data_IF_978582511818
#
_entry.id   IF_978582511818
#
_cell.length_a   1.000
_cell.length_b   1.000
_cell.length_c   1.000
_cell.angle_alpha   90.00
_cell.angle_beta   90.00
_cell.angle_gamma   90.00
#
_symmetry.space_group_name_H-M   'P 1'
#
loop_
_entity.id
_entity.type
_entity.pdbx_description
1 polymer ?
#
# COMPACT_ATOMS: atom_id res chain seq x y z
N UNK A 1 8.60 -27.80 23.83
CA UNK A 1 7.75 -27.15 24.76
C UNK A 1 8.23 -26.82 26.34
N UNK A 2 8.10 -25.92 27.20
CA UNK A 2 9.13 -25.40 28.22
C UNK A 2 7.56 -25.01 29.20
N UNK A 3 7.37 -25.31 30.84
CA UNK A 3 6.88 -25.03 31.47
C UNK A 3 8.01 -23.86 32.16
N UNK A 4 6.55 -22.56 32.37
CA UNK A 4 6.91 -21.91 32.84
C UNK A 4 5.73 -21.59 34.27
N UNK A 5 6.26 -20.32 34.92
CA UNK A 5 5.73 -19.65 35.64
C UNK A 5 6.19 -18.13 36.36
N UNK A 6 4.95 -16.92 36.47
CA UNK A 6 5.80 -16.03 36.83
C UNK A 6 6.52 -15.92 37.98
N UNK A 7 7.07 -15.21 38.44
CA UNK A 7 8.13 -15.01 39.63
C UNK A 7 6.93 -14.35 40.62
N UNK A 8 7.43 -14.97 41.83
CA UNK A 8 6.78 -15.03 43.22
C UNK A 8 6.19 -13.26 43.95
N UNK A 9 6.74 -12.39 42.96
CA UNK A 9 6.40 -11.32 43.00
C UNK A 9 5.53 -10.53 41.94
N UNK A 10 5.52 -11.56 40.63
CA UNK A 10 4.09 -11.11 39.52
C UNK A 10 3.16 -12.21 39.41
N UNK A 11 3.12 -13.12 40.23
CA UNK A 11 2.14 -14.08 40.32
C UNK A 11 0.75 -13.96 40.46
N UNK A 12 0.81 -12.61 41.08
CA UNK A 12 -0.76 -12.27 41.60
C UNK A 12 -1.37 -10.70 40.77
N UNK A 13 -0.51 -10.21 39.90
CA UNK A 13 -0.67 -9.07 39.00
C UNK A 13 -1.60 -8.96 38.26
N UNK A 14 -2.71 -7.67 38.58
CA UNK A 14 -3.65 -7.44 37.59
C UNK A 14 -2.73 -6.82 36.03
N UNK A 15 -3.34 -7.26 35.06
CA UNK A 15 -2.47 -7.09 33.91
C UNK A 15 -3.20 -5.67 33.46
N UNK A 16 -3.94 -4.77 34.11
CA UNK A 16 -4.41 -3.56 33.31
C UNK A 16 -3.48 -2.60 34.45
N UNK A 17 -3.71 -2.62 35.77
CA UNK A 17 -3.25 -1.80 36.71
C UNK A 17 -1.83 -1.79 37.10
N UNK A 18 -1.14 -3.37 36.82
CA UNK A 18 -0.28 -3.53 37.80
C UNK A 18 0.22 -3.90 39.34
N UNK A 19 -1.44 -3.79 39.51
CA UNK A 19 -1.53 -4.08 41.40
C UNK A 19 -2.05 -5.21 41.33
N UNK A 20 -0.89 -5.78 42.84
CA UNK A 20 -0.77 -7.12 43.32
C UNK A 20 -2.06 -7.70 43.99
N UNK A 21 -3.05 -8.10 43.39
CA UNK A 21 -4.69 -9.00 43.85
C UNK A 21 -4.63 -10.47 44.38
N UNK A 22 -6.00 -10.55 45.06
CA UNK A 22 -5.88 -11.74 46.23
C UNK A 22 -5.92 -12.49 44.69
N UNK A 23 -6.16 -13.91 45.04
CA UNK A 23 -5.79 -14.96 44.28
C UNK A 23 -7.61 -14.70 44.13
N UNK A 24 -8.32 -15.02 42.99
CA UNK A 24 -9.70 -15.14 43.24
C UNK A 24 -10.44 -16.73 43.15
N UNK A 25 -9.76 -17.92 42.52
CA UNK A 25 -9.58 -19.17 42.24
C UNK A 25 -8.39 -20.15 42.16
N UNK A 26 -8.21 -21.10 42.61
CA UNK A 26 -7.33 -22.43 42.76
C UNK A 26 -7.65 -23.17 41.74
N UNK A 27 -8.57 -23.40 41.28
CA UNK A 27 -9.13 -23.98 40.36
C UNK A 27 -8.44 -24.75 38.76
N UNK A 28 -7.78 -25.68 38.82
CA UNK A 28 -6.94 -26.33 37.71
C UNK A 28 -7.68 -25.69 36.90
N UNK A 29 -7.74 -24.65 35.66
CA UNK A 29 -7.65 -24.71 34.31
C UNK A 29 -6.75 -25.48 33.63
N UNK A 30 -7.18 -25.73 32.44
CA UNK A 30 -6.19 -26.78 31.22
C UNK A 30 -5.31 -25.50 31.15
N UNK A 31 -4.11 -26.05 31.17
CA UNK A 31 -2.78 -25.41 30.70
C UNK A 31 -2.77 -24.31 29.60
N UNK A 32 -2.90 -23.19 29.29
CA UNK A 32 -2.41 -22.16 28.41
C UNK A 32 -1.04 -22.56 27.57
N UNK A 33 -0.90 -22.55 26.50
CA UNK A 33 0.48 -22.45 25.27
C UNK A 33 0.31 -21.26 24.73
N UNK A 34 1.63 -20.24 25.32
CA UNK A 34 2.02 -19.71 23.90
C UNK A 34 3.41 -19.74 23.30
N UNK A 35 3.14 -19.36 21.79
CA UNK A 35 4.27 -19.29 21.46
C UNK A 35 5.53 -18.28 21.18
N UNK A 36 6.69 -18.97 21.23
CA UNK A 36 8.10 -18.10 21.36
C UNK A 36 8.63 -18.23 20.25
N UNK A 37 9.37 -17.00 19.79
CA UNK A 37 10.55 -17.45 18.88
C UNK A 37 10.88 -18.80 18.48
N UNK A 38 11.32 -18.64 17.61
CA UNK A 38 11.46 -20.22 17.13
C UNK A 38 13.11 -20.33 17.18
N UNK A 39 13.34 -21.98 17.97
CA UNK A 39 14.99 -21.79 17.64
C UNK A 39 15.23 -23.00 16.86
N UNK A 40 16.20 -21.82 15.89
CA UNK A 40 16.51 -22.38 14.64
C UNK A 40 14.67 -22.74 13.89
N UNK A 41 15.19 -24.04 13.71
CA UNK A 41 13.72 -24.52 12.93
C UNK A 41 12.68 -25.24 13.88
N UNK A 42 12.96 -25.50 15.36
CA UNK A 42 11.97 -25.60 16.15
C UNK A 42 11.32 -24.79 17.03
N UNK A 43 10.08 -25.38 16.80
CA UNK A 43 8.62 -24.48 17.45
C UNK A 43 9.42 -24.41 19.22
N UNK A 44 9.16 -23.55 19.76
CA UNK A 44 9.21 -22.87 20.96
C UNK A 44 7.49 -22.59 21.47
N UNK A 45 7.42 -23.52 22.64
CA UNK A 45 5.93 -22.97 23.28
C UNK A 45 6.38 -23.27 24.43
N UNK A 46 5.66 -22.37 25.41
CA UNK A 46 5.72 -21.86 26.80
C UNK A 46 4.30 -22.31 26.98
N UNK A 47 4.15 -23.53 28.56
CA UNK A 47 3.01 -23.82 28.92
C UNK A 47 2.83 -23.08 30.14
N UNK A 48 1.85 -22.83 30.71
CA UNK A 48 1.62 -22.74 32.10
C UNK A 48 0.30 -22.15 32.66
N UNK A 49 -0.06 -23.31 33.77
CA UNK A 49 -1.52 -23.24 34.21
C UNK A 49 -1.81 -21.55 35.01
N UNK A 50 -2.91 -21.04 34.03
CA UNK A 50 -3.76 -19.59 34.32
C UNK A 50 -4.48 -19.53 36.29
N UNK A 51 -4.59 -18.61 36.18
CA UNK A 51 -5.25 -18.74 37.69
C UNK A 51 -6.23 -16.63 37.61
N UNK A 52 -6.98 -16.99 38.29
CA UNK A 52 -7.94 -15.21 38.34
C UNK A 52 -7.31 -14.87 39.97
N UNK A 53 -7.44 -13.56 39.55
CA UNK A 53 -7.59 -12.67 39.99
C UNK A 53 -8.33 -11.64 40.96
N UNK A 54 -8.91 -11.13 42.50
CA UNK A 54 -9.62 -10.33 42.28
C UNK A 54 -9.18 -8.88 42.30
N UNK A 55 -9.51 -8.05 41.37
CA UNK A 55 -8.83 -6.28 41.35
C UNK A 55 -9.87 -5.71 41.86
N UNK A 56 -9.57 -4.51 42.55
CA UNK A 56 -10.87 -3.49 42.58
C UNK A 56 -11.01 -2.66 41.76
N UNK A 57 -10.35 -2.68 41.19
CA UNK A 57 -10.49 -1.69 39.49
C UNK A 57 -11.02 -2.41 38.20
N UNK A 58 -10.72 -3.59 38.34
CA UNK A 58 -11.18 -4.50 36.97
C UNK A 58 -11.98 -6.06 37.23
N UNK A 59 -12.38 -5.98 38.49
CA UNK A 59 -13.06 -7.05 38.91
C UNK A 59 -12.06 -9.06 38.66
N UNK A 60 -12.94 -9.36 38.37
CA UNK A 60 -12.49 -11.00 38.29
C UNK A 60 -11.65 -11.03 37.13
N UNK A 61 -10.23 -11.42 37.21
CA UNK A 61 -9.33 -11.29 35.56
C UNK A 61 -8.68 -12.24 35.80
N UNK A 62 -7.59 -13.20 34.87
CA UNK A 62 -6.86 -13.48 34.48
C UNK A 62 -5.43 -12.71 35.49
N UNK A 63 -4.69 -13.46 36.08
CA UNK A 63 -3.43 -12.75 36.61
C UNK A 63 -2.76 -12.61 35.37
N UNK A 64 -1.53 -11.62 34.94
CA UNK A 64 -0.87 -11.21 34.30
C UNK A 64 0.37 -12.16 33.81
N UNK A 65 0.40 -12.12 32.70
CA UNK A 65 1.58 -13.08 31.94
C UNK A 65 2.73 -12.34 31.61
N UNK A 66 3.90 -12.59 32.67
CA UNK A 66 4.89 -11.22 31.94
C UNK A 66 5.17 -11.53 30.51
N UNK A 67 5.28 -12.82 30.26
CA UNK A 67 5.81 -12.65 28.42
C UNK A 67 5.18 -12.80 27.61
N UNK A 68 3.62 -12.59 27.77
CA UNK A 68 2.34 -12.74 26.85
C UNK A 68 1.28 -11.05 27.01
N UNK A 69 1.23 -10.80 25.63
CA UNK A 69 -0.06 -9.38 26.09
C UNK A 69 -1.48 -10.08 26.41
N UNK A 70 -1.86 -9.50 27.22
CA UNK A 70 -3.61 -10.01 27.56
C UNK A 70 -4.33 -10.46 26.08
N UNK A 71 -4.72 -11.56 26.18
CA UNK A 71 -5.30 -12.55 25.05
C UNK A 71 -4.41 -12.90 24.26
N UNK A 72 -3.08 -12.40 24.03
CA UNK A 72 -2.54 -12.87 22.75
C UNK A 72 -1.94 -14.75 23.07
N UNK A 73 -1.67 -15.75 21.91
CA UNK A 73 -1.14 -16.67 22.04
C UNK A 73 0.04 -16.74 21.48
N UNK A 74 0.81 -15.63 21.72
CA UNK A 74 2.32 -15.58 21.50
C UNK A 74 3.20 -14.78 22.60
N UNK A 75 4.18 -15.00 22.35
CA UNK A 75 4.87 -14.20 23.67
C UNK A 75 5.26 -13.01 23.08
N UNK A 76 5.24 -12.17 24.02
CA UNK A 76 5.69 -10.46 23.52
C UNK A 76 7.59 -10.73 22.51
N UNK A 77 8.33 -11.56 22.84
CA UNK A 77 9.09 -12.04 22.17
C UNK A 77 8.97 -12.04 20.61
N UNK A 78 8.00 -12.90 20.41
CA UNK A 78 7.44 -12.91 19.34
C UNK A 78 6.72 -12.58 18.31
N UNK A 79 5.78 -11.31 19.04
CA UNK A 79 5.12 -10.73 18.74
C UNK A 79 5.83 -9.24 18.31
N UNK A 80 7.18 -8.92 18.97
CA UNK A 80 7.96 -8.01 18.52
C UNK A 80 8.72 -8.33 17.68
N UNK A 81 9.34 -9.63 17.50
CA UNK A 81 10.39 -9.85 16.23
C UNK A 81 9.38 -9.78 14.73
N UNK A 82 8.35 -10.67 15.01
CA UNK A 82 7.24 -10.86 13.92
C UNK A 82 7.11 -9.15 13.27
N UNK A 83 6.65 -8.31 14.07
CA UNK A 83 6.62 -7.05 14.15
C UNK A 83 7.97 -6.07 12.92
N UNK A 84 8.94 -6.50 14.10
CA UNK A 84 10.13 -6.02 13.14
C UNK A 84 10.46 -6.64 11.85
N UNK A 85 10.28 -7.83 11.76
CA UNK A 85 10.26 -8.14 10.30
C UNK A 85 9.24 -8.10 9.17
N UNK A 86 8.43 -7.67 9.46
CA UNK A 86 7.31 -6.70 8.58
C UNK A 86 7.16 -5.05 8.45
N UNK A 87 8.24 -4.56 9.14
CA UNK A 87 8.81 -3.43 9.03
C UNK A 87 9.81 -3.30 7.48
N UNK A 88 9.98 -4.59 7.39
CA UNK A 88 11.46 -4.73 6.18
C UNK A 88 10.84 -5.50 5.08
N UNK A 89 10.11 -6.51 5.59
CA UNK A 89 9.46 -8.04 4.36
C UNK A 89 7.91 -7.55 4.49
N UNK A 90 7.27 -7.97 2.90
CA UNK A 90 6.06 -7.76 2.79
C UNK A 90 5.28 -8.77 3.92
N UNK A 91 4.11 -8.71 4.55
CA UNK A 91 3.84 -9.62 5.67
C UNK A 91 3.19 -10.95 5.28
N UNK A 92 3.53 -11.51 3.98
CA UNK A 92 3.15 -12.59 3.31
C UNK A 92 4.13 -13.18 3.67
N UNK A 93 5.42 -12.63 3.41
CA UNK A 93 6.66 -13.65 3.32
C UNK A 93 6.71 -13.85 5.21
N UNK A 94 6.47 -12.86 5.85
CA UNK A 94 6.80 -13.25 7.34
C UNK A 94 5.69 -14.19 7.90
N UNK A 95 4.66 -14.16 7.20
CA UNK A 95 3.54 -15.41 7.85
C UNK A 95 4.31 -16.56 7.39
N UNK A 96 4.58 -16.78 6.01
CA UNK A 96 5.48 -17.89 5.47
C UNK A 96 6.49 -17.99 6.34
N UNK A 97 7.31 -17.34 7.04
CA UNK A 97 8.79 -17.43 7.85
C UNK A 97 8.31 -18.14 9.34
N UNK A 98 7.25 -17.41 9.64
CA UNK A 98 6.81 -17.82 11.16
C UNK A 98 6.05 -18.77 11.18
N UNK A 99 5.11 -19.59 10.37
CA UNK A 99 4.23 -20.09 9.95
C UNK A 99 3.10 -20.27 10.63
N UNK A 100 2.88 -18.78 10.21
CA UNK A 100 1.21 -18.14 10.76
C UNK A 100 0.73 -17.43 9.79
N UNK A 101 -0.68 -17.25 10.18
CA UNK A 101 -1.60 -16.36 9.40
C UNK A 101 -0.82 -15.16 9.23
N UNK A 102 -1.03 -14.44 7.79
CA UNK A 102 -0.58 -13.34 7.37
C UNK A 102 -1.54 -11.89 8.42
N UNK A 103 -2.64 -12.52 8.92
CA UNK A 103 -3.54 -11.65 10.02
C UNK A 103 -3.09 -11.72 10.89
N UNK A 104 -2.48 -12.94 11.67
CA UNK A 104 -1.53 -13.03 12.82
C UNK A 104 -0.11 -12.05 12.94
N UNK A 105 0.49 -11.95 11.97
CA UNK A 105 1.45 -10.86 12.14
C UNK A 105 0.71 -9.84 11.76
N UNK A 106 -0.24 -9.18 11.20
CA UNK A 106 -1.18 -7.84 11.68
C UNK A 106 -1.50 -7.65 12.92
N UNK A 107 -1.81 -8.87 13.97
CA UNK A 107 -1.99 -8.79 15.33
C UNK A 107 -0.80 -8.60 16.16
N UNK A 108 0.18 -8.98 15.85
CA UNK A 108 1.71 -9.07 16.42
C UNK A 108 2.07 -7.40 16.28
N UNK A 109 2.13 -6.94 14.80
CA UNK A 109 2.07 -5.50 14.43
C UNK A 109 1.49 -4.51 15.96
N UNK A 110 -0.10 -4.62 15.87
CA UNK A 110 -1.34 -4.17 17.19
C UNK A 110 -0.90 -4.22 18.00
N UNK A 111 0.07 -5.01 18.27
CA UNK A 111 0.14 -5.45 19.95
C UNK A 111 1.56 -4.55 20.18
N UNK A 112 2.19 -4.63 19.65
CA UNK A 112 3.66 -4.15 19.58
C UNK A 112 3.82 -2.62 19.31
N UNK A 113 3.07 -2.03 18.41
CA UNK A 113 2.99 -0.93 17.81
C UNK A 113 3.36 0.43 19.01
N UNK A 114 2.78 0.72 20.26
CA UNK A 114 2.47 0.69 21.45
C UNK A 114 3.44 1.05 22.18
N UNK A 115 4.69 -0.16 21.63
CA UNK A 115 6.48 -0.56 22.16
C UNK A 115 7.07 0.21 21.44
N UNK A 116 6.76 0.18 20.70
CA UNK A 116 7.44 0.58 19.24
C UNK A 116 7.29 2.37 19.26
N UNK A 117 6.53 2.98 18.68
CA UNK A 117 5.73 4.22 18.83
C UNK A 117 6.72 5.39 19.61
N UNK A 118 7.07 5.40 20.38
CA UNK A 118 7.94 6.02 21.57
C UNK A 118 8.83 6.88 20.30
N UNK A 119 9.51 6.12 19.45
CA UNK A 119 10.39 6.80 18.37
C UNK A 119 9.58 7.34 17.37
N UNK A 120 8.51 7.34 17.15
CA UNK A 120 7.70 8.22 16.21
C UNK A 120 6.89 9.24 16.58
N UNK A 121 7.21 10.06 17.92
CA UNK A 121 7.10 11.41 18.00
C UNK A 121 8.08 12.57 17.06
N UNK A 122 9.19 12.13 16.60
CA UNK A 122 10.26 12.62 15.66
C UNK A 122 9.76 12.61 14.40
N UNK A 123 8.58 11.44 13.94
CA UNK A 123 8.71 11.32 12.38
C UNK A 123 8.43 12.87 11.78
N UNK A 124 7.65 14.06 12.70
CA UNK A 124 7.34 15.63 11.77
C UNK A 124 8.36 16.13 11.76
N UNK A 125 9.33 15.70 12.17
CA UNK A 125 10.57 16.79 12.27
C UNK A 125 11.53 16.83 11.44
N UNK A 126 12.65 17.91 10.74
CA UNK A 126 13.22 17.80 10.05
C UNK A 126 12.77 17.03 8.46
N UNK A 127 11.05 17.82 8.22
CA UNK A 127 10.65 17.66 6.63
C UNK A 127 11.33 18.49 5.85
N UNK A 128 12.03 17.83 4.59
CA UNK A 128 12.56 19.34 3.98
C UNK A 128 11.80 18.79 2.54
N UNK A 129 11.86 17.20 1.98
CA UNK A 129 11.45 17.02 0.75
C UNK A 129 10.08 16.31 1.33
N UNK A 130 8.80 16.49 0.90
CA UNK A 130 7.79 15.64 0.81
C UNK A 130 6.89 15.24 0.31
N UNK A 131 6.49 14.00 0.43
CA UNK A 131 5.45 13.27 -1.55
C UNK A 131 4.07 13.50 -0.67
N UNK A 132 3.40 13.78 -1.40
CA UNK A 132 1.92 13.29 -0.84
C UNK A 132 0.86 12.27 -1.54
N UNK A 133 0.67 11.53 -1.83
CA UNK A 133 -0.15 10.27 -2.35
C UNK A 133 -1.19 9.88 -1.77
N UNK A 134 -2.13 9.83 -2.77
CA UNK A 134 -3.76 9.00 -2.21
C UNK A 134 -3.81 7.53 -3.17
N UNK A 135 -4.18 6.67 -1.69
CA UNK A 135 -3.99 5.12 -2.40
C UNK A 135 -5.51 4.78 -2.32
N UNK A 136 -6.29 3.85 -3.21
CA UNK A 136 -7.58 3.24 -2.83
C UNK A 136 -6.98 1.96 -2.31
N UNK A 137 -7.43 1.60 -1.06
CA UNK A 137 -6.69 0.41 -0.29
C UNK A 137 -8.20 -0.62 -0.12
N UNK A 138 -9.02 0.14 -0.51
CA UNK A 138 -9.95 -1.33 -0.54
C UNK A 138 -11.65 -0.79 -1.58
N UNK A 139 -11.88 -1.69 -1.76
CA UNK A 139 -13.48 -1.60 -3.43
C UNK A 139 -14.25 -0.67 -2.87
N UNK A 140 -14.61 0.32 -3.20
CA UNK A 140 -16.10 1.14 -2.76
C UNK A 140 -15.28 2.91 -2.67
N UNK A 141 -13.94 3.01 -3.56
CA UNK A 141 -13.56 4.56 -3.47
C UNK A 141 -12.96 4.53 -2.42
N UNK A 142 -12.85 3.48 -0.98
CA UNK A 142 -12.18 4.06 0.00
C UNK A 142 -10.45 4.37 -0.29
N UNK A 143 -10.08 5.47 0.16
CA UNK A 143 -8.66 6.16 0.22
C UNK A 143 -7.94 6.28 1.32
N UNK A 144 -6.98 6.25 1.79
CA UNK A 144 -5.82 6.94 2.08
C UNK A 144 -5.02 8.03 2.14
N UNK A 145 -4.86 9.39 2.12
CA UNK A 145 -3.71 9.99 1.81
C UNK A 145 -2.49 9.58 2.42
N UNK A 146 -1.10 9.62 2.03
CA UNK A 146 -0.14 9.30 2.64
C UNK A 146 0.64 10.47 2.66
N UNK A 147 1.39 10.54 3.51
CA UNK A 147 3.01 11.58 3.29
C UNK A 147 3.85 10.71 3.85
N UNK A 148 5.16 10.88 2.77
CA UNK A 148 6.60 10.83 3.05
C UNK A 148 7.71 11.47 2.78
N UNK A 149 8.72 11.08 3.71
CA UNK A 149 9.65 11.92 3.51
C UNK A 149 10.35 11.61 2.21
N UNK A 150 11.16 12.09 1.71
CA UNK A 150 11.70 11.82 0.36
C UNK A 150 12.98 11.44 0.38
N UNK A 151 13.44 12.37 1.87
CA UNK A 151 15.06 12.40 2.22
C UNK A 151 14.98 11.23 2.93
N UNK A 152 14.71 10.54 3.93
CA UNK A 152 14.67 9.19 4.54
C UNK A 152 14.07 8.05 4.04
N UNK A 153 13.22 7.91 2.48
CA UNK A 153 12.46 7.12 2.12
C UNK A 153 11.01 6.16 3.05
N UNK A 154 10.93 7.22 3.86
CA UNK A 154 9.80 6.67 5.23
C UNK A 154 8.64 7.28 4.98
N UNK A 155 7.32 6.51 5.48
CA UNK A 155 6.20 7.29 5.34
C UNK A 155 6.31 8.01 6.83
N UNK A 156 5.76 9.17 6.95
CA UNK A 156 5.57 10.32 7.88
C UNK A 156 3.96 10.09 8.93
N UNK A 157 3.30 10.42 7.85
CA UNK A 157 2.05 10.39 8.10
C UNK A 157 0.53 9.36 6.97
N UNK A 158 -0.24 9.30 7.88
CA UNK A 158 -1.35 8.58 7.61
C UNK A 158 -2.85 8.67 7.75
N UNK A 159 -3.62 9.23 7.16
CA UNK A 159 -5.47 9.63 7.13
C UNK A 159 -5.80 8.78 6.31
N UNK A 160 -7.02 8.15 6.67
CA UNK A 160 -8.39 7.39 6.15
C UNK A 160 -9.16 9.13 5.43
N UNK A 161 -9.23 8.86 4.07
CA UNK A 161 -10.11 9.65 3.32
C UNK A 161 -8.97 10.58 2.45
N UNK A 162 -9.64 11.08 1.62
CA UNK A 162 -8.77 12.04 0.46
C UNK A 162 -8.97 13.43 0.41
N UNK A 163 -8.49 14.57 -0.26
CA UNK A 163 -8.71 15.70 -0.55
C UNK A 163 -8.22 16.91 0.80
N UNK A 164 -8.69 18.19 0.00
CA UNK A 164 -8.14 18.91 0.98
C UNK A 164 -8.58 18.86 2.62
N UNK A 165 -9.31 18.40 2.79
CA UNK A 165 -10.07 18.47 4.48
C UNK A 165 -8.90 17.73 5.59
N UNK A 166 -8.68 16.49 4.38
CA UNK A 166 -7.68 15.50 5.25
C UNK A 166 -6.39 15.91 5.11
N UNK A 167 -5.88 16.69 4.23
CA UNK A 167 -4.47 16.88 4.35
C UNK A 167 -3.93 18.22 4.88
N UNK A 168 -5.40 19.76 5.43
CA UNK A 168 -5.48 20.11 5.86
C UNK A 168 -4.88 20.07 7.70
N UNK A 169 -5.24 18.45 8.16
CA UNK A 169 -5.37 17.49 9.36
C UNK A 169 -3.32 17.51 9.72
N UNK A 170 -3.14 17.20 8.59
CA UNK A 170 -1.34 16.82 8.57
C UNK A 170 -1.18 18.01 8.78
N UNK A 171 -0.81 19.41 7.57
CA UNK A 171 -0.20 20.50 8.04
C UNK A 171 -0.89 21.46 9.86
N UNK A 172 -2.01 21.25 10.23
CA UNK A 172 -2.52 21.69 11.34
C UNK A 172 -1.72 20.39 12.55
N UNK A 173 -1.29 19.29 12.55
CA UNK A 173 -0.30 18.91 13.31
C UNK A 173 0.92 19.84 13.08
N UNK A 174 1.82 20.27 12.71
CA UNK A 174 2.65 20.60 12.45
C UNK A 174 3.12 22.06 12.67
N UNK A 175 4.21 22.45 13.64
CA UNK A 175 4.56 23.62 14.54
C UNK A 175 4.77 23.99 13.37
N UNK A 176 4.96 25.53 13.49
CA UNK A 176 5.31 26.74 12.17
C UNK A 176 6.70 26.68 11.91
N UNK A 177 7.70 25.71 12.48
CA UNK A 177 9.23 25.61 12.37
C UNK A 177 8.81 24.77 11.60
N UNK A 178 8.34 23.13 11.88
CA UNK A 178 8.64 22.31 10.99
C UNK A 178 7.90 22.22 9.80
N UNK A 179 6.62 23.46 9.29
CA UNK A 179 5.92 23.87 8.56
C UNK A 179 7.08 24.72 7.00
N UNK A 180 7.46 25.73 8.49
CA UNK A 180 8.73 26.64 7.41
C UNK A 180 9.90 25.48 7.14
N UNK A 181 10.34 24.81 7.48
CA UNK A 181 11.29 23.70 7.05
C UNK A 181 11.28 22.43 5.83
N UNK A 182 9.66 22.52 5.60
CA UNK A 182 9.58 22.22 4.31
C UNK A 182 9.72 22.59 2.75
N UNK A 183 10.76 22.21 1.97
CA UNK A 183 11.31 22.99 0.74
C UNK A 183 10.84 22.60 -0.56
N UNK A 184 10.42 21.50 -0.89
CA UNK A 184 9.75 21.00 -1.52
C UNK A 184 8.19 19.69 -1.41
N UNK A 185 7.75 19.46 -1.93
CA UNK A 185 5.70 18.87 -1.93
C UNK A 185 5.90 18.33 -3.24
N UNK A 186 6.06 17.35 -3.24
CA UNK A 186 5.62 16.52 -4.58
C UNK A 186 4.46 16.02 -3.91
N UNK A 187 3.45 15.71 -5.35
CA UNK A 187 2.26 14.95 -5.62
C UNK A 187 1.38 14.91 -6.93
N UNK A 188 0.59 14.13 -6.62
CA UNK A 188 -0.51 14.26 -8.04
C UNK A 188 -0.77 16.09 -8.38
N UNK A 189 -1.31 16.16 -9.63
CA UNK A 189 -1.89 17.28 -10.03
C UNK A 189 -3.30 17.57 -9.79
N UNK A 190 -3.76 17.26 -8.72
CA UNK A 190 -4.71 17.71 -8.00
C UNK A 190 -4.72 19.32 -7.43
N UNK A 191 -6.02 20.18 -7.60
CA UNK A 191 -5.65 21.45 -7.46
C UNK A 191 -5.86 21.76 -6.21
N UNK A 192 -6.44 20.58 -4.82
CA UNK A 192 -6.60 21.13 -3.48
C UNK A 192 -5.18 20.83 -3.18
N UNK A 193 -4.31 19.78 -3.77
CA UNK A 193 -3.00 19.81 -3.34
C UNK A 193 -2.17 21.06 -3.09
N UNK A 194 -2.08 21.75 -4.85
CA UNK A 194 -1.79 22.85 -4.57
C UNK A 194 -2.43 24.34 -3.65
N UNK A 195 -3.60 24.05 -2.97
CA UNK A 195 -4.53 25.18 -2.61
C UNK A 195 -3.85 25.03 -1.17
N UNK A 196 -3.80 23.15 -0.42
CA UNK A 196 -3.08 23.29 0.50
C UNK A 196 -1.78 23.75 0.84
N UNK A 197 -0.76 23.79 0.19
CA UNK A 197 0.47 23.93 -0.05
C UNK A 197 0.57 25.43 0.12
N UNK A 198 0.09 26.32 -0.81
CA UNK A 198 -0.02 27.81 -1.12
C UNK A 198 -0.42 28.19 0.39
N UNK A 199 -1.17 27.74 0.99
CA UNK A 199 -2.39 27.79 2.15
C UNK A 199 -0.91 27.62 3.62
N UNK A 200 -0.37 26.70 3.65
CA UNK A 200 0.24 26.38 4.49
C UNK A 200 1.78 26.13 4.63
N UNK A 201 2.54 26.15 3.48
CA UNK A 201 3.95 26.19 3.02
C UNK A 201 4.22 27.11 1.54
N UNK A 202 3.61 28.09 1.60
CA UNK A 202 3.84 29.13 0.78
C UNK A 202 4.82 29.07 -0.38
N UNK A 203 6.11 29.15 0.84
CA UNK A 203 7.76 29.27 0.23
C UNK A 203 8.25 28.21 -0.34
N UNK A 204 7.60 27.06 -0.20
CA UNK A 204 7.76 25.93 -0.73
C UNK A 204 7.85 25.77 -2.36
N UNK A 205 8.10 25.12 -2.85
CA UNK A 205 8.22 24.33 -4.58
C UNK A 205 7.28 23.31 -4.64
N UNK A 206 6.31 23.67 -5.19
CA UNK A 206 5.30 22.54 -5.92
C UNK A 206 6.27 21.48 -6.92
N UNK A 207 5.80 20.49 -6.73
CA UNK A 207 6.45 19.87 -7.97
C UNK A 207 5.86 18.58 -8.20
N UNK A 208 4.64 18.48 -9.49
CA UNK A 208 3.90 16.95 -9.78
C UNK A 208 4.96 15.73 -9.61
N UNK A 209 4.40 15.32 -9.25
CA UNK A 209 5.04 14.11 -9.30
C UNK A 209 5.16 13.31 -10.62
N UNK A 210 6.72 12.80 -11.42
CA UNK A 210 6.79 12.49 -12.27
C UNK A 210 5.77 11.25 -13.22
N UNK A 211 5.52 10.11 -12.32
CA UNK A 211 4.58 9.25 -12.80
C UNK A 211 3.44 10.15 -13.47
N UNK A 212 2.95 10.78 -12.47
CA UNK A 212 1.40 11.47 -13.04
C UNK A 212 1.88 11.85 -14.48
N UNK A 213 3.20 12.77 -14.47
CA UNK A 213 3.15 13.94 -15.81
C UNK A 213 3.44 12.44 -17.16
N UNK A 214 4.45 11.87 -16.51
CA UNK A 214 4.47 10.44 -17.59
C UNK A 214 3.16 9.87 -18.24
N UNK A 215 2.37 9.60 -17.14
CA UNK A 215 1.23 8.67 -17.46
C UNK A 215 0.15 9.91 -18.09
N UNK A 216 0.18 11.19 -17.96
CA UNK A 216 -0.77 12.09 -18.95
C UNK A 216 -0.65 12.39 -20.23
N UNK A 217 0.84 12.37 -20.20
CA UNK A 217 1.35 12.09 -21.86
C UNK A 217 1.00 10.90 -22.49
N UNK A 218 1.11 9.53 -22.07
CA UNK A 218 0.39 8.36 -22.60
C UNK A 218 -0.40 8.53 -22.58
N UNK A 219 -1.77 9.05 -21.57
CA UNK A 219 -2.97 9.14 -21.80
C UNK A 219 -3.40 9.77 -23.25
N UNK A 220 -2.90 11.24 -23.34
CA UNK A 220 -2.98 12.22 -24.27
C UNK A 220 -2.49 11.49 -25.65
N UNK A 221 -1.38 10.55 -25.68
CA UNK A 221 -0.67 9.72 -26.99
C UNK A 221 -1.98 8.72 -27.26
N UNK A 222 -2.48 7.78 -26.48
CA UNK A 222 -3.61 6.92 -26.71
C UNK A 222 -4.77 7.84 -27.54
N UNK A 223 -5.35 8.79 -26.87
CA UNK A 223 -6.18 9.29 -27.33
C UNK A 223 -6.44 9.56 -28.88
N UNK A 224 -4.83 10.50 -29.08
CA UNK A 224 -4.40 10.57 -30.32
C UNK A 224 -4.76 9.79 -31.44
N UNK A 225 -3.92 8.53 -30.59
CA UNK A 225 -4.13 7.59 -31.67
C UNK A 225 -5.17 6.87 -31.88
N UNK A 226 -6.16 6.70 -30.81
CA UNK A 226 -7.47 6.94 -31.04
C UNK A 226 -8.38 7.65 -32.28
N UNK A 227 -8.59 8.91 -31.89
CA UNK A 227 -9.08 9.56 -33.17
C UNK A 227 -8.30 9.25 -34.46
N UNK A 228 -7.40 8.80 -34.76
CA UNK A 228 -6.25 8.35 -35.63
C UNK A 228 -6.84 7.34 -36.24
N UNK A 229 -7.04 6.39 -35.67
CA UNK A 229 -8.14 5.07 -35.95
C UNK A 229 -9.39 4.73 -36.26
N UNK A 230 -10.17 5.92 -35.71
CA UNK A 230 -11.71 6.35 -35.88
C UNK A 230 -11.36 6.84 -37.46
N UNK A 231 -10.80 8.09 -37.70
CA UNK A 231 -10.86 8.36 -39.04
C UNK A 231 -10.20 7.41 -39.82
N UNK A 232 -8.99 6.53 -40.11
CA UNK A 232 -8.57 5.57 -40.59
C UNK A 232 -9.70 4.43 -40.98
N UNK A 233 -10.72 4.18 -39.58
CA UNK A 233 -11.54 3.42 -40.00
C UNK A 233 -12.77 3.59 -40.55
N UNK A 234 -13.00 4.56 -40.92
CA UNK A 234 -14.20 5.73 -40.99
C UNK A 234 -13.88 5.98 -42.64
N UNK A 235 -12.66 5.71 -42.86
CA UNK A 235 -12.47 5.60 -44.45
C UNK A 235 -12.36 4.11 -45.10
N UNK A 236 -12.29 3.42 -44.58
CA UNK A 236 -12.24 1.94 -44.51
C UNK A 236 -13.76 1.46 -44.75
N UNK A 237 -14.76 2.78 -44.06
CA UNK A 237 -16.34 2.22 -43.99
C UNK A 237 -16.84 2.72 -45.51
N UNK A 238 -16.04 3.96 -45.60
CA UNK A 238 -16.86 4.63 -46.99
C UNK A 238 -16.66 3.62 -48.02
N UNK A 239 -15.12 3.29 -48.31
CA UNK A 239 -14.29 2.71 -49.39
C UNK A 239 -15.56 1.11 -49.79
N UNK A 240 -15.37 0.17 -48.31
CA UNK A 240 -16.55 -0.32 -48.60
C UNK A 240 -18.44 -0.44 -48.64
N UNK A 241 -18.93 1.05 -48.45
CA UNK A 241 -19.57 1.53 -48.55
C UNK A 241 -19.90 1.78 -50.36
N UNK A 242 -18.83 2.45 -50.40
CA UNK A 242 -18.64 2.61 -52.22
C UNK A 242 -19.02 1.58 -53.23
N UNK A 243 -18.04 0.89 -52.61
CA UNK A 243 -17.94 -0.66 -53.50
C UNK A 243 -18.66 -1.86 -52.56
N UNK A 244 -19.99 -2.41 -53.07
CA UNK A 244 -20.85 -3.40 -52.01
C UNK A 244 -19.78 -4.56 -52.84
N UNK A 245 -19.81 -5.53 -51.58
CA UNK A 245 -19.17 -6.65 -52.07
C UNK A 245 -19.90 -7.65 -52.97
N UNK A 246 -19.92 -7.77 -54.02
CA UNK A 246 -20.71 -8.71 -55.29
C UNK A 246 -20.71 -9.99 -54.28
N UNK A 247 -21.07 -11.37 -54.80
CA UNK A 247 -21.30 -12.50 -54.09
C UNK A 247 -19.65 -12.82 -55.32
N UNK A 248 -19.17 -14.15 -54.32
CA UNK A 248 -17.62 -14.63 -54.92
C UNK A 248 -16.79 -14.28 -54.12
N UNK A 249 -15.64 -15.28 -54.44
CA UNK A 249 -14.29 -14.39 -53.86
C UNK A 249 -13.44 -13.11 -54.16
N UNK A 250 -13.75 -12.67 -53.62
CA UNK A 250 -12.71 -11.36 -54.39
C UNK A 250 -11.41 -11.48 -54.77
N UNK A 251 -11.24 -11.06 -56.40
CA UNK A 251 -10.05 -10.82 -56.97
C UNK A 251 -8.48 -10.05 -56.14
N UNK A 252 -7.26 -11.19 -56.12
CA UNK A 252 -6.55 -10.41 -55.21
C UNK A 252 -5.84 -9.31 -56.03
N UNK A 253 -5.89 -9.65 -57.54
CA UNK A 253 -5.76 -8.24 -58.22
C UNK A 253 -6.66 -7.22 -58.56
N UNK A 254 -7.93 -7.05 -57.92
CA UNK A 254 -8.81 -6.40 -57.90
C UNK A 254 -8.32 -4.92 -57.46
N UNK A 255 -8.30 -3.47 -58.24
CA UNK A 255 -7.63 -2.64 -57.48
C UNK A 255 -8.16 -1.94 -56.00
N UNK A 256 -9.82 -1.69 -56.38
CA UNK A 256 -10.19 -1.39 -55.52
C UNK A 256 -10.31 -2.36 -54.05
N UNK A 257 -10.43 -3.74 -54.24
CA UNK A 257 -9.96 -4.61 -52.98
C UNK A 257 -8.54 -4.52 -52.40
N UNK A 258 -7.57 -3.93 -53.21
CA UNK A 258 -6.24 -4.00 -52.70
C UNK A 258 -6.25 -2.45 -51.67
N UNK A 259 -7.08 -1.65 -52.49
CA UNK A 259 -7.34 -0.18 -51.84
C UNK A 259 -7.71 -0.34 -50.29
N UNK A 260 -9.01 -1.24 -50.48
CA UNK A 260 -9.79 -1.75 -48.53
C UNK A 260 -8.86 -2.33 -48.08
N UNK A 261 -8.45 -3.23 -48.43
CA UNK A 261 -7.19 -4.01 -47.91
C UNK A 261 -6.34 -3.00 -47.10
N UNK A 262 -5.17 -2.39 -48.13
CA UNK A 262 -4.12 -1.38 -47.58
C UNK A 262 -4.85 -0.06 -46.14
N UNK A 263 -6.36 0.44 -46.99
CA UNK A 263 -6.62 0.84 -45.53
C UNK A 263 -7.13 0.09 -44.31
N UNK A 264 -7.69 -0.84 -44.74
CA UNK A 264 -7.88 -1.68 -43.41
C UNK A 264 -6.56 -2.03 -42.84
N UNK A 265 -5.68 -2.27 -43.12
CA UNK A 265 -4.47 -2.60 -43.13
C UNK A 265 -3.67 -1.48 -42.11
N UNK A 266 -4.06 -0.65 -42.67
CA UNK A 266 -3.46 0.81 -41.54
C UNK A 266 -4.16 1.09 -40.55
N UNK A 267 -5.46 1.01 -40.68
CA UNK A 267 -6.38 1.05 -38.99
C UNK A 267 -5.91 -0.17 -38.37
N UNK A 268 -5.57 -1.01 -38.61
CA UNK A 268 -5.51 -2.18 -37.93
C UNK A 268 -4.24 -1.81 -37.33
N UNK A 269 -3.16 -1.21 -37.95
CA UNK A 269 -1.91 -1.13 -37.48
C UNK A 269 -1.92 -0.46 -36.73
N UNK A 270 -2.64 0.65 -36.54
CA UNK A 270 -3.24 2.34 -35.79
C UNK A 270 -3.95 1.52 -34.43
N UNK A 271 -4.26 1.05 -34.53
CA UNK A 271 -5.30 0.00 -33.12
C UNK A 271 -4.70 -0.33 -32.07
N UNK A 272 -3.21 -1.24 -32.51
CA UNK A 272 -2.51 -1.80 -32.08
C UNK A 272 -1.71 -1.25 -31.91
N UNK A 273 -0.98 -0.19 -32.35
CA UNK A 273 -0.24 0.49 -31.93
C UNK A 273 0.56 1.32 -30.43
N UNK A 274 -0.61 1.16 -29.36
CA UNK A 274 -0.69 1.53 -28.15
C UNK A 274 0.54 1.41 -27.64
N UNK A 275 0.69 0.14 -27.35
CA UNK A 275 2.15 -0.03 -26.89
C UNK A 275 3.62 0.01 -26.97
N UNK A 276 3.67 -0.21 -28.34
CA UNK A 276 4.64 0.14 -29.36
C UNK A 276 5.04 1.95 -29.09
N UNK A 277 3.81 2.75 -29.02
CA UNK A 277 3.97 4.24 -28.93
C UNK A 277 4.34 4.78 -27.95
N UNK A 278 3.84 3.94 -26.50
CA UNK A 278 4.62 4.50 -25.52
C UNK A 278 6.43 3.70 -25.06
N UNK A 279 6.85 2.99 -26.01
CA UNK A 279 8.67 2.92 -25.85
C UNK A 279 9.16 3.70 -26.22
N UNK A 280 10.64 3.70 -25.47
CA UNK A 280 11.33 4.45 -26.72
C UNK A 280 12.00 3.13 -27.43
N UNK A 281 12.45 4.30 -28.44
CA UNK A 281 12.49 3.64 -30.03
C UNK A 281 13.60 2.66 -29.44
N UNK A 282 14.38 2.69 -29.36
CA UNK A 282 15.74 1.25 -28.44
C UNK A 282 15.05 0.24 -28.07
N UNK A 283 14.03 0.32 -27.56
CA UNK A 283 13.24 -0.77 -26.98
C UNK A 283 12.12 -1.61 -27.61
N UNK A 284 11.88 -1.06 -29.07
CA UNK A 284 11.33 -1.55 -30.18
C UNK A 284 11.20 -2.37 -31.04
N UNK A 285 10.63 -3.72 -30.76
CA UNK A 285 10.76 -5.06 -31.33
C UNK A 285 11.14 -4.63 -33.07
N UNK A 286 11.50 -5.56 -33.56
CA UNK A 286 11.59 -5.20 -35.65
C UNK A 286 9.73 -4.65 -35.55
N UNK A 287 9.00 -6.11 -35.30
CA UNK A 287 7.56 -5.71 -35.83
C UNK A 287 6.96 -4.69 -35.10
N UNK A 288 7.27 -3.91 -34.19
CA UNK A 288 6.99 -2.73 -33.20
C UNK A 288 6.97 -1.73 -34.23
N UNK A 289 8.71 -1.39 -34.66
CA UNK A 289 8.94 -0.62 -35.94
C UNK A 289 8.78 -0.36 -36.80
N UNK A 290 8.43 -1.94 -37.33
CA UNK A 290 7.97 -1.26 -38.91
C UNK A 290 6.61 -1.40 -38.96
N UNK A 291 5.79 -1.44 -37.64
CA UNK A 291 4.23 -1.27 -37.16
C UNK A 291 4.23 0.65 -36.89
N UNK A 292 5.33 1.21 -36.43
CA UNK A 292 5.25 2.97 -35.76
C UNK A 292 5.54 3.51 -37.33
N UNK A 293 6.58 2.66 -38.01
CA UNK A 293 7.07 3.63 -39.55
C UNK A 293 5.89 3.46 -39.91
N UNK A 294 4.62 2.88 -39.90
CA UNK A 294 3.50 2.58 -41.03
C UNK A 294 2.75 3.56 -40.72
N UNK A 295 2.47 4.28 -39.56
CA UNK A 295 2.02 5.11 -39.12
C UNK A 295 2.20 6.04 -39.41
#
# INVERSE_FOLDING_TARGET
RIQARPSKWHENECPYCHRRCPGYDSRCRKPRIWRGPDWGTTLVEIEYQTHRIECLEHGVVVADIPWAYPGSGFTKDFDLTAAWFAVHLPRSVVAEYFRVDWETVGRCISRTKDVIEPEISHRLDNLVNIGIDETSYKKGHKYITVIVNHDTNTVVWIALGHGKSVLEKFYQQLTEEQRTSIKVVTGDGAKWITECVDEFTPDCVRCVDQFHVVQWAMDTLDEVRRESWRDAYTQVKELKKANPRKPGRPKEDDPVTQEIRQASEKADKIKNSSYALGKAPENLTEKQKIRVEMI
#
